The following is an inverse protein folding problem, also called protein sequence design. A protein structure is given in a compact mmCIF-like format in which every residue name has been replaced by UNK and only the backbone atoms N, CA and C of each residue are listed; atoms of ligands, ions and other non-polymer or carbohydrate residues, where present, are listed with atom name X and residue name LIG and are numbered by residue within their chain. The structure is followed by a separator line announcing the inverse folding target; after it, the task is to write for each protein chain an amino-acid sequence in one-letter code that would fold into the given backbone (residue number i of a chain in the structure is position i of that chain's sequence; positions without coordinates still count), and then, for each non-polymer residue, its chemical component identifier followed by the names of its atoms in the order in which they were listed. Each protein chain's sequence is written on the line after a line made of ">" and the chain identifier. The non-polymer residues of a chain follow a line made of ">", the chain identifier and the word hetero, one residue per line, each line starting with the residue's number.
data_IF_982676438863
#
_entry.id   IF_982676438863
#
_cell.length_a   1.000
_cell.length_b   1.000
_cell.length_c   1.000
_cell.angle_alpha   90.00
_cell.angle_beta   90.00
_cell.angle_gamma   90.00
#
_symmetry.space_group_name_H-M   'P 1'
#
loop_
_entity.id
_entity.type
_entity.pdbx_description
1 polymer ?
#
# COMPACT_ATOMS: atom_id res chain seq x y z
N UNK A 1 44.62 40.56 -12.69
CA UNK A 1 43.30 40.61 -12.14
C UNK A 1 42.14 39.91 -12.58
N UNK A 2 41.39 39.25 -11.92
CA UNK A 2 40.52 38.50 -12.40
C UNK A 2 38.55 39.08 -12.49
N UNK A 3 38.23 38.83 -13.81
CA UNK A 3 36.89 39.26 -13.96
C UNK A 3 35.83 37.93 -14.44
N UNK A 4 36.68 36.32 -15.05
CA UNK A 4 35.84 35.74 -15.82
C UNK A 4 35.61 34.62 -14.93
N UNK A 5 35.89 34.62 -13.90
CA UNK A 5 35.41 33.04 -13.22
C UNK A 5 34.22 33.23 -12.34
N UNK A 6 33.66 34.12 -11.98
CA UNK A 6 32.59 34.23 -10.93
C UNK A 6 31.57 34.52 -11.59
N UNK A 7 31.11 34.58 -12.81
CA UNK A 7 30.01 34.65 -13.39
C UNK A 7 29.63 33.08 -14.24
N UNK A 8 30.69 32.41 -14.02
CA UNK A 8 30.10 30.55 -14.69
C UNK A 8 29.55 29.37 -13.33
N UNK A 9 29.87 30.24 -12.24
CA UNK A 9 29.35 29.76 -10.64
C UNK A 9 28.03 29.71 -10.27
N UNK A 10 27.47 31.48 -10.76
CA UNK A 10 26.35 31.72 -10.05
C UNK A 10 25.14 30.61 -11.30
N UNK A 11 24.98 30.88 -12.89
CA UNK A 11 24.10 30.39 -13.45
C UNK A 11 24.01 28.34 -12.80
N UNK A 12 25.25 27.42 -12.30
CA UNK A 12 24.40 26.64 -12.34
C UNK A 12 23.91 26.11 -10.72
N UNK A 13 23.93 27.08 -9.79
CA UNK A 13 23.34 26.96 -8.56
C UNK A 13 21.91 27.68 -8.96
N UNK A 14 21.49 27.98 -9.79
CA UNK A 14 20.06 28.75 -10.08
C UNK A 14 19.38 27.49 -11.03
N UNK A 15 19.89 26.87 -11.81
CA UNK A 15 19.11 25.95 -12.57
C UNK A 15 19.37 24.24 -11.71
N UNK A 16 19.86 24.11 -11.00
CA UNK A 16 19.71 22.82 -9.81
C UNK A 16 18.47 23.31 -9.04
N UNK A 17 17.98 24.92 -8.76
CA UNK A 17 16.86 24.91 -7.85
C UNK A 17 15.52 24.84 -8.54
N UNK A 18 15.61 24.82 -9.76
CA UNK A 18 14.44 25.40 -10.55
C UNK A 18 13.68 24.17 -11.45
N UNK A 19 13.77 22.66 -10.58
CA UNK A 19 13.30 21.34 -10.62
C UNK A 19 12.48 20.99 -9.69
N UNK A 20 12.18 21.76 -8.46
CA UNK A 20 11.14 21.45 -7.35
C UNK A 20 10.25 22.14 -7.03
N UNK A 21 9.72 22.82 -8.42
CA UNK A 21 8.68 23.44 -7.97
C UNK A 21 7.41 23.81 -9.52
N UNK A 22 7.38 22.65 -10.06
CA UNK A 22 6.20 22.28 -10.85
C UNK A 22 4.90 21.33 -10.85
N UNK A 23 4.28 21.45 -9.76
CA UNK A 23 3.17 21.50 -9.46
C UNK A 23 2.30 22.28 -10.78
N UNK A 24 1.84 21.64 -11.80
CA UNK A 24 1.11 22.12 -12.45
C UNK A 24 -0.42 21.99 -11.82
N UNK A 25 -1.20 23.05 -10.95
CA UNK A 25 -2.41 23.69 -10.34
C UNK A 25 -3.41 24.71 -11.40
N UNK A 26 -4.04 23.81 -11.63
CA UNK A 26 -5.44 24.39 -12.35
C UNK A 26 -5.07 24.81 -14.04
N UNK A 27 -6.07 23.71 -14.73
CA UNK A 27 -6.92 24.51 -15.63
C UNK A 27 -8.08 23.48 -15.46
N UNK A 28 -10.06 23.95 -15.45
CA UNK A 28 -10.52 22.70 -15.41
C UNK A 28 -10.55 22.48 -17.25
N UNK A 29 -10.40 20.71 -17.19
CA UNK A 29 -11.08 20.20 -18.19
C UNK A 29 -12.48 19.54 -18.19
N UNK A 30 -13.25 19.52 -18.50
CA UNK A 30 -14.24 19.49 -18.14
C UNK A 30 -14.34 18.29 -19.49
N UNK A 31 -14.17 17.50 -19.33
CA UNK A 31 -14.15 15.85 -20.25
C UNK A 31 -15.02 15.21 -19.53
N UNK A 32 -16.31 15.54 -20.15
CA UNK A 32 -17.66 14.60 -19.41
C UNK A 32 -17.19 12.71 -20.07
N UNK A 33 -16.81 12.42 -19.08
CA UNK A 33 -16.31 11.06 -19.78
C UNK A 33 -16.93 10.18 -17.93
N UNK A 34 -18.07 9.74 -18.17
CA UNK A 34 -18.87 9.04 -16.77
C UNK A 34 -18.46 9.04 -15.34
N UNK A 35 -18.36 10.32 -14.34
CA UNK A 35 -18.14 10.60 -13.50
C UNK A 35 -18.53 9.45 -12.57
N UNK A 36 -17.43 8.70 -12.31
CA UNK A 36 -17.13 8.07 -10.64
C UNK A 36 -15.90 9.21 -9.64
N UNK A 37 -16.62 9.97 -9.17
CA UNK A 37 -15.66 11.07 -8.27
C UNK A 37 -14.83 9.37 -7.31
N UNK A 38 -14.02 9.42 -7.74
CA UNK A 38 -12.84 8.22 -6.73
C UNK A 38 -12.86 8.38 -5.27
N UNK A 39 -13.17 8.60 -4.57
CA UNK A 39 -13.02 8.33 -3.27
C UNK A 39 -11.28 8.34 -2.87
N UNK A 40 -10.58 9.23 -2.89
CA UNK A 40 -9.16 9.37 -2.39
C UNK A 40 -9.29 8.88 -0.50
N UNK A 41 -8.28 7.67 -0.85
CA UNK A 41 -8.20 6.94 0.40
C UNK A 41 -6.63 7.26 1.73
N UNK A 42 -6.98 8.00 2.35
CA UNK A 42 -5.66 8.28 3.06
C UNK A 42 -4.32 7.63 2.78
N UNK A 43 -3.22 7.93 2.37
CA UNK A 43 -2.13 7.09 1.50
C UNK A 43 -0.60 6.97 2.66
N UNK A 44 -0.34 5.53 2.53
CA UNK A 44 0.26 5.19 4.10
C UNK A 44 1.32 4.80 3.10
N UNK A 45 2.77 4.98 2.74
CA UNK A 45 3.49 4.80 1.49
C UNK A 45 4.85 3.57 2.67
N UNK A 46 4.98 2.72 1.52
CA UNK A 46 5.74 1.79 2.35
C UNK A 46 7.01 1.20 1.31
N UNK A 47 7.91 1.73 1.42
CA UNK A 47 9.57 1.34 0.32
C UNK A 47 9.83 0.23 1.14
N UNK A 48 9.85 -1.29 0.35
CA UNK A 48 10.09 -2.34 0.80
C UNK A 48 12.11 -2.81 1.41
N UNK A 49 12.71 -1.84 0.43
CA UNK A 49 13.73 -1.62 0.33
C UNK A 49 14.83 -0.69 1.66
N UNK A 50 13.62 0.04 2.36
CA UNK A 50 13.77 1.39 2.86
C UNK A 50 14.34 0.35 4.47
N UNK A 51 14.20 -0.94 4.15
CA UNK A 51 14.38 -2.18 5.73
C UNK A 51 12.97 -1.52 6.58
N UNK A 52 13.68 -2.51 7.95
CA UNK A 52 12.65 -2.37 9.37
C UNK A 52 12.04 -1.04 9.59
N UNK A 53 12.73 -0.01 9.82
CA UNK A 53 12.14 1.08 10.27
C UNK A 53 11.04 1.89 9.24
N UNK A 54 11.29 1.45 7.90
CA UNK A 54 10.12 2.12 6.93
C UNK A 54 8.90 1.36 6.98
N UNK A 55 9.14 -0.03 6.85
CA UNK A 55 8.13 -0.98 7.71
C UNK A 55 6.96 -0.97 9.44
N UNK A 56 8.18 -0.55 10.01
CA UNK A 56 7.06 -0.74 11.45
C UNK A 56 6.87 1.09 11.29
N UNK A 57 7.24 2.23 10.74
CA UNK A 57 6.72 2.90 10.13
C UNK A 57 5.32 3.16 9.21
N UNK A 58 5.15 2.06 8.59
CA UNK A 58 4.00 2.09 7.97
C UNK A 58 2.82 1.23 8.74
N UNK A 59 3.22 0.48 9.75
CA UNK A 59 2.71 -0.45 10.76
C UNK A 59 1.40 0.94 11.60
N UNK A 60 2.90 1.78 12.28
CA UNK A 60 2.27 2.91 13.27
C UNK A 60 1.07 4.31 12.48
N UNK A 61 1.79 4.06 11.02
CA UNK A 61 0.77 5.09 10.41
C UNK A 61 -0.61 4.71 10.45
N UNK A 62 -0.50 3.26 10.30
CA UNK A 62 -2.03 2.77 9.59
C UNK A 62 -2.55 1.90 11.31
N UNK A 63 -2.40 2.26 12.33
CA UNK A 63 -2.42 1.99 13.93
C UNK A 63 -3.12 3.93 14.19
N UNK A 64 -2.06 5.09 13.51
CA UNK A 64 -2.76 5.84 13.82
C UNK A 64 -3.62 6.32 13.50
N UNK A 65 -4.03 6.02 12.06
CA UNK A 65 -5.46 6.31 11.24
C UNK A 65 -6.49 5.42 11.68
N UNK A 66 -6.15 4.33 12.20
CA UNK A 66 -7.34 3.67 12.92
C UNK A 66 -8.30 4.45 13.87
N UNK A 67 -6.80 4.75 14.98
CA UNK A 67 -7.41 5.42 16.57
C UNK A 67 -8.24 6.71 15.94
N UNK A 68 -7.64 7.62 14.88
CA UNK A 68 -8.03 8.85 14.31
C UNK A 68 -9.37 8.83 13.59
N UNK A 69 -9.99 7.60 13.30
CA UNK A 69 -11.23 7.39 12.41
C UNK A 69 -12.12 7.13 13.37
N UNK A 70 -11.62 5.85 14.65
CA UNK A 70 -12.79 5.61 15.07
C UNK A 70 -12.98 6.35 16.82
N UNK A 71 -12.16 7.08 16.59
CA UNK A 71 -12.30 8.71 17.47
C UNK A 71 -13.08 9.61 16.97
N UNK A 72 -13.36 9.78 15.38
CA UNK A 72 -14.23 11.08 14.89
C UNK A 72 -13.61 12.13 14.92
N UNK A 73 -11.94 11.88 15.43
CA UNK A 73 -11.26 13.15 15.53
C UNK A 73 -10.29 13.44 14.34
N UNK A 74 -11.04 14.46 13.70
CA UNK A 74 -10.66 15.31 12.34
C UNK A 74 -9.26 15.80 13.01
N UNK A 75 -7.90 15.10 11.85
CA UNK A 75 -7.05 15.51 12.17
C UNK A 75 -7.10 16.86 11.27
N UNK A 76 -6.60 18.36 12.02
CA UNK A 76 -7.13 19.29 10.90
C UNK A 76 -5.91 19.44 10.00
N UNK A 77 -7.02 19.07 8.57
CA UNK A 77 -6.13 19.50 7.34
C UNK A 77 -5.63 21.10 7.29
N UNK A 78 -4.75 21.37 7.42
CA UNK A 78 -3.99 22.71 7.17
C UNK A 78 -4.30 22.85 5.95
N UNK A 79 -5.38 24.01 5.91
CA UNK A 79 -6.04 24.88 4.64
C UNK A 79 -7.39 24.13 3.99
N UNK A 80 -8.62 24.35 4.51
CA UNK A 80 -9.39 25.11 3.07
C UNK A 80 -10.82 24.97 3.81
N UNK A 81 -11.14 25.62 4.24
CA UNK A 81 -12.58 26.82 4.20
C UNK A 81 -13.53 26.39 3.32
N UNK A 82 -14.39 24.88 3.79
CA UNK A 82 -16.00 25.07 3.31
C UNK A 82 -16.95 24.14 3.68
N UNK A 83 -18.07 24.69 4.42
CA UNK A 83 -18.98 23.93 4.60
C UNK A 83 -19.55 23.15 3.78
N UNK A 84 -19.45 22.30 3.02
CA UNK A 84 -20.49 21.17 1.99
C UNK A 84 -20.79 20.22 3.08
N UNK A 85 -22.45 19.58 3.65
CA UNK A 85 -22.50 18.61 3.78
C UNK A 85 -21.99 17.19 2.77
N UNK A 86 -20.78 16.75 3.80
CA UNK A 86 -19.86 15.46 3.40
C UNK A 86 -20.54 14.47 3.86
N UNK A 87 -21.43 13.77 3.03
CA UNK A 87 -21.83 12.41 3.40
C UNK A 87 -21.05 11.25 2.87
N UNK A 88 -19.85 12.03 2.39
CA UNK A 88 -18.46 11.14 1.54
C UNK A 88 -17.13 11.05 2.50
N UNK A 89 -17.12 11.65 3.39
CA UNK A 89 -16.12 11.62 4.70
C UNK A 89 -16.02 10.41 5.64
N UNK A 90 -17.09 10.03 5.96
CA UNK A 90 -17.11 8.59 7.21
C UNK A 90 -16.52 7.29 5.95
N UNK A 91 -16.84 6.93 4.81
CA UNK A 91 -16.32 6.14 3.96
C UNK A 91 -14.70 6.07 3.72
N UNK A 92 -14.69 7.24 3.58
CA UNK A 92 -12.98 7.47 3.40
C UNK A 92 -12.24 7.28 4.07
N UNK A 93 -12.87 7.79 5.42
CA UNK A 93 -11.85 7.67 6.84
C UNK A 93 -11.76 6.13 7.09
N UNK A 94 -12.81 5.51 6.68
CA UNK A 94 -12.87 4.07 7.04
C UNK A 94 -12.00 3.09 6.10
N UNK A 95 -10.95 3.26 5.16
CA UNK A 95 -10.23 2.50 4.69
C UNK A 95 -8.71 3.88 4.64
N UNK A 96 -7.81 2.76 3.95
CA UNK A 96 -6.90 3.45 3.76
C UNK A 96 -5.82 2.87 3.04
N UNK A 97 -4.98 3.43 2.05
CA UNK A 97 -3.94 3.28 0.81
C UNK A 97 -2.86 3.16 1.10
N UNK A 98 -2.38 1.65 1.39
CA UNK A 98 -0.96 1.74 1.34
C UNK A 98 -0.20 1.43 0.12
N UNK A 99 0.79 2.32 -0.25
CA UNK A 99 1.46 2.75 -1.70
C UNK A 99 2.54 1.64 -1.09
N UNK A 100 2.90 0.41 -1.76
CA UNK A 100 4.01 -0.62 -1.73
C UNK A 100 4.69 -0.44 -2.59
N UNK A 101 6.10 -0.34 -2.54
CA UNK A 101 7.23 -0.05 -3.41
C UNK A 101 8.32 -0.91 -3.37
N UNK A 102 9.19 -1.41 -4.36
CA UNK A 102 10.34 -2.08 -4.22
C UNK A 102 11.53 -1.34 -5.05
N UNK A 103 12.59 -1.72 -5.39
CA UNK A 103 13.62 -1.24 -5.95
C UNK A 103 12.94 -0.66 -7.59
N UNK A 104 13.92 -0.14 -8.28
CA UNK A 104 13.57 0.63 -9.38
C UNK A 104 12.86 0.23 -10.70
N UNK A 105 12.54 -1.29 -10.48
CA UNK A 105 12.06 -2.13 -11.94
C UNK A 105 11.09 -2.72 -10.54
N UNK A 106 10.50 -3.23 -9.81
CA UNK A 106 9.09 -3.23 -9.45
C UNK A 106 7.75 -2.52 -9.88
N UNK A 107 6.80 -2.87 -9.79
CA UNK A 107 5.89 -2.28 -10.13
C UNK A 107 5.18 -1.96 -8.56
N UNK A 108 4.82 -0.81 -8.60
CA UNK A 108 3.71 -0.38 -7.16
C UNK A 108 2.71 -0.93 -7.39
N UNK A 109 2.52 -1.71 -5.78
CA UNK A 109 1.07 -2.37 -5.98
C UNK A 109 0.07 -1.37 -4.57
N UNK A 110 -0.94 -1.34 -4.93
CA UNK A 110 -1.44 -0.78 -3.40
C UNK A 110 -2.78 -1.66 -2.92
N UNK A 111 -2.55 -1.44 -1.53
CA UNK A 111 -3.06 -2.27 -1.32
C UNK A 111 -4.71 -1.67 0.05
N UNK A 112 -5.80 -1.57 -0.55
CA UNK A 112 -6.64 -1.01 0.24
C UNK A 112 -6.87 -1.72 1.41
N UNK A 113 -6.91 -1.05 2.65
CA UNK A 113 -7.00 -1.62 3.94
C UNK A 113 -8.43 -1.17 4.65
N UNK A 114 -8.81 -1.84 5.35
CA UNK A 114 -10.02 -1.64 6.47
C UNK A 114 -9.67 -1.16 7.96
N UNK A 115 -9.61 0.17 7.90
CA UNK A 115 -9.18 0.68 9.13
C UNK A 115 -9.70 -0.39 10.89
N UNK A 116 -11.22 -0.69 10.49
CA UNK A 116 -11.69 -1.64 11.57
C UNK A 116 -11.48 -2.51 12.30
N UNK A 117 -10.59 -3.29 10.94
CA UNK A 117 -9.66 -4.48 11.51
C UNK A 117 -8.53 -4.75 11.12
N UNK A 118 -7.91 -3.80 10.18
CA UNK A 118 -6.59 -3.87 9.74
C UNK A 118 -6.85 -4.98 8.32
N UNK A 119 -8.02 -5.72 7.70
CA UNK A 119 -8.03 -6.67 6.93
C UNK A 119 -7.54 -5.84 5.50
N UNK A 120 -6.85 -6.47 4.81
CA UNK A 120 -6.22 -5.32 3.44
C UNK A 120 -7.89 -6.70 2.91
N UNK A 121 -8.66 -5.66 2.11
CA UNK A 121 -9.74 -5.91 1.04
C UNK A 121 -9.49 -5.78 -0.19
N UNK A 122 -8.46 -5.01 -0.47
CA UNK A 122 -8.21 -5.10 -2.41
C UNK A 122 -6.69 -4.91 -2.74
N UNK A 123 -6.42 -5.33 -3.57
CA UNK A 123 -4.84 -5.15 -4.33
C UNK A 123 -5.27 -4.50 -5.77
N UNK A 124 -4.79 -3.72 -5.73
CA UNK A 124 -4.22 -2.74 -7.78
C UNK A 124 -3.22 -2.36 -8.10
N UNK A 125 -3.03 -2.36 -9.03
CA UNK A 125 -1.79 -1.41 -9.33
C UNK A 125 -2.37 -0.49 -10.45
N UNK A 126 -2.15 1.07 -10.59
CA UNK A 126 -2.21 2.12 -11.66
C UNK A 126 -0.87 2.56 -12.23
N UNK A 127 0.30 2.24 -12.07
CA UNK A 127 1.69 2.90 -12.42
C UNK A 127 2.06 2.15 -13.72
N UNK A 128 1.30 0.64 -14.41
CA UNK A 128 2.04 0.42 -15.38
C UNK A 128 0.89 0.68 -16.47
N UNK A 129 0.94 0.00 -17.64
CA UNK A 129 0.18 0.47 -18.57
C UNK A 129 -0.98 -1.01 -18.99
N UNK A 130 -0.95 -1.81 -17.59
CA UNK A 130 -1.97 -3.00 -17.72
C UNK A 130 -2.33 -2.91 -15.84
N UNK A 131 -3.01 -1.68 -15.95
CA UNK A 131 -4.22 -1.65 -14.67
C UNK A 131 -4.92 -3.30 -13.93
N UNK A 132 -4.72 -3.67 -13.06
CA UNK A 132 -5.23 -4.43 -12.36
C UNK A 132 -5.96 -4.40 -11.00
N UNK A 133 -7.02 -5.09 -11.02
CA UNK A 133 -7.97 -4.80 -9.49
C UNK A 133 -7.90 -6.46 -8.95
N UNK A 134 -7.61 -6.84 -7.75
CA UNK A 134 -8.11 -7.80 -6.74
C UNK A 134 -8.58 -7.43 -6.01
N UNK A 135 -10.07 -7.90 -5.86
CA UNK A 135 -11.21 -7.66 -4.66
C UNK A 135 -11.15 -8.86 -3.73
N UNK A 136 -10.72 -8.57 -2.81
CA UNK A 136 -10.96 -9.74 -1.45
C UNK A 136 -12.64 -9.81 -0.76
N UNK A 137 -12.97 -8.05 -0.51
CA UNK A 137 -14.10 -7.96 0.08
C UNK A 137 -15.09 -7.43 -1.31
N UNK A 138 -16.09 -6.96 -0.87
CA UNK A 138 -17.09 -7.38 -1.90
C UNK A 138 -17.77 -4.94 -1.61
N UNK A 139 -17.13 -4.63 -0.31
CA UNK A 139 -18.42 -3.66 0.29
C UNK A 139 -16.74 -2.20 0.29
N UNK A 140 -15.70 -2.95 -0.75
CA UNK A 140 -14.77 -1.70 -0.98
C UNK A 140 -15.52 -0.19 -1.39
N UNK A 141 -15.31 1.19 -1.73
CA UNK A 141 -15.91 1.69 -1.68
C UNK A 141 -15.40 2.02 -3.68
N UNK A 142 -15.72 2.39 -4.65
CA UNK A 142 -15.40 2.79 -5.92
C UNK A 142 -14.80 1.60 -6.74
N UNK A 143 -15.70 0.64 -6.20
CA UNK A 143 -16.00 -1.27 -7.01
C UNK A 143 -15.72 -0.40 -7.95
N UNK A 144 -14.10 -0.06 -8.65
CA UNK A 144 -13.72 -0.37 -10.64
C UNK A 144 -13.95 -2.27 -10.57
N UNK A 145 -14.10 -2.19 -11.95
CA UNK A 145 -14.49 -3.46 -12.54
C UNK A 145 -13.29 -4.35 -12.20
N UNK A 146 -13.37 -5.23 -11.25
CA UNK A 146 -12.14 -6.14 -11.28
C UNK A 146 -12.04 -6.78 -12.34
N UNK A 147 -10.92 -6.81 -12.76
CA UNK A 147 -10.11 -8.16 -13.77
C UNK A 147 -11.24 -9.67 -13.70
N UNK A 148 -11.16 -10.05 -12.71
CA UNK A 148 -12.10 -11.31 -12.22
C UNK A 148 -12.83 -11.11 -10.71
N UNK A 149 -13.66 -11.60 -10.16
CA UNK A 149 -14.15 -11.57 -9.47
C UNK A 149 -13.44 -13.09 -8.11
N UNK A 150 -12.57 -13.63 -8.84
CA UNK A 150 -12.13 -15.32 -8.27
C UNK A 150 -11.62 -15.14 -7.04
N UNK A 151 -10.68 -13.69 -6.11
CA UNK A 151 -10.52 -14.24 -4.76
C UNK A 151 -11.51 -13.62 -3.64
N UNK A 152 -12.25 -13.00 -4.40
CA UNK A 152 -13.41 -12.15 -3.55
C UNK A 152 -14.15 -13.38 -2.86
N UNK A 153 -13.80 -12.87 -1.11
CA UNK A 153 -14.23 -13.88 -0.16
C UNK A 153 -13.20 -14.25 0.61
N UNK A 154 -11.97 -14.13 -0.03
CA UNK A 154 -10.43 -14.17 0.42
C UNK A 154 -9.46 -13.60 0.83
N UNK A 155 -9.91 -12.99 1.94
CA UNK A 155 -9.35 -12.17 3.14
C UNK A 155 -8.57 -12.64 3.99
N UNK A 156 -8.93 -14.19 4.48
CA UNK A 156 -8.43 -14.60 5.31
C UNK A 156 -6.83 -15.64 4.72
N UNK A 157 -5.97 -15.45 5.76
CA UNK A 157 -4.62 -16.23 5.33
C UNK A 157 -5.03 -17.65 4.84
N UNK A 158 -6.04 -18.31 5.65
CA UNK A 158 -6.54 -20.09 5.08
C UNK A 158 -6.95 -20.31 3.56
N UNK A 159 -7.67 -19.22 3.50
CA UNK A 159 -8.24 -19.20 1.78
C UNK A 159 -7.21 -18.58 0.60
N UNK A 160 -6.05 -17.92 0.73
CA UNK A 160 -5.21 -17.97 0.19
C UNK A 160 -4.16 -18.68 0.34
N UNK A 161 -3.78 -19.30 1.48
CA UNK A 161 -2.87 -20.87 1.49
C UNK A 161 -2.97 -21.86 0.67
N UNK A 162 -4.83 -22.14 0.64
CA UNK A 162 -5.07 -23.10 -0.13
C UNK A 162 -4.90 -22.99 -1.58
N UNK A 163 -5.49 -21.70 -2.22
CA UNK A 163 -4.94 -21.48 -3.65
C UNK A 163 -3.58 -21.63 -3.88
N UNK A 164 -2.88 -21.05 -3.24
CA UNK A 164 -1.21 -20.93 -3.43
C UNK A 164 -0.77 -21.96 -2.84
N UNK A 165 -1.03 -22.99 -2.34
CA UNK A 165 -0.63 -24.08 -2.41
C UNK A 165 0.42 -24.08 -1.28
N UNK A 166 0.27 -23.72 -0.28
CA UNK A 166 1.25 -23.24 0.63
C UNK A 166 1.07 -23.44 2.42
N UNK A 167 1.77 -23.94 2.98
CA UNK A 167 0.80 -23.74 4.50
C UNK A 167 1.47 -22.58 4.86
N UNK A 168 0.94 -21.71 6.18
CA UNK A 168 1.09 -20.35 6.48
C UNK A 168 2.86 -20.66 7.25
N UNK A 169 3.30 -21.65 7.53
CA UNK A 169 5.00 -21.94 7.94
C UNK A 169 5.19 -21.81 7.21
N UNK A 170 5.40 -22.65 6.06
CA UNK A 170 6.29 -22.22 4.53
C UNK A 170 6.32 -20.82 4.08
N UNK A 171 5.29 -19.76 4.45
CA UNK A 171 5.29 -18.59 3.79
C UNK A 171 7.05 -17.98 4.36
N UNK A 172 7.66 -17.55 3.06
CA UNK A 172 8.73 -16.33 3.63
C UNK A 172 8.48 -15.50 3.16
N UNK A 173 8.45 -14.65 4.06
CA UNK A 173 8.07 -12.83 4.52
C UNK A 173 9.74 -12.33 4.31
N UNK A 174 10.61 -13.10 3.76
CA UNK A 174 11.89 -11.53 4.01
C UNK A 174 11.52 -10.71 2.50
N UNK A 175 12.62 -9.68 2.50
CA UNK A 175 12.59 -8.72 1.91
C UNK A 175 12.06 -8.98 0.15
N UNK A 176 13.18 -9.97 -0.27
CA UNK A 176 13.07 -10.82 -1.59
C UNK A 176 12.22 -11.08 -1.57
N UNK A 177 11.10 -11.75 -0.50
CA UNK A 177 10.00 -12.46 -1.48
C UNK A 177 8.91 -11.74 -1.54
N UNK A 178 9.15 -10.43 -0.45
CA UNK A 178 7.57 -9.66 -0.40
C UNK A 178 8.11 -8.28 -1.77
N UNK A 179 9.38 -8.36 -2.14
CA UNK A 179 9.70 -7.86 -3.31
C UNK A 179 9.21 -8.74 -4.72
N UNK A 180 9.31 -9.76 -4.29
CA UNK A 180 8.89 -10.71 -6.13
C UNK A 180 7.17 -10.61 -6.06
N UNK A 181 6.53 -10.33 -4.51
CA UNK A 181 4.89 -10.46 -4.68
C UNK A 181 4.47 -9.22 -5.18
N UNK A 182 5.52 -8.39 -5.40
CA UNK A 182 5.29 -6.92 -5.90
C UNK A 182 5.24 -7.36 -7.70
N UNK A 183 6.08 -8.48 -7.77
CA UNK A 183 5.68 -8.91 -9.45
C UNK A 183 4.63 -9.61 -9.81
N UNK A 184 4.63 -10.86 -8.61
CA UNK A 184 3.10 -11.80 -8.70
C UNK A 184 2.01 -10.72 -8.71
N UNK A 185 1.61 -9.57 -8.13
CA UNK A 185 0.59 -8.99 -8.39
C UNK A 185 0.23 -7.53 -9.04
N UNK A 186 1.74 -7.49 -9.69
CA UNK A 186 2.09 -6.23 -10.73
C UNK A 186 1.72 -6.43 -11.97
N UNK A 187 1.94 -7.79 -12.46
CA UNK A 187 1.80 -7.99 -13.81
C UNK A 187 0.86 -8.68 -14.20
N UNK A 188 0.10 -7.83 -15.52
CA UNK A 188 -1.22 -8.74 -15.66
C UNK A 188 -0.78 -9.95 -16.38
N UNK A 189 -2.17 -11.26 -16.33
CA UNK A 189 -1.31 -12.43 -16.82
C UNK A 189 -0.80 -13.45 -15.23
N UNK A 190 -0.70 -13.10 -14.86
CA UNK A 190 -0.02 -13.67 -13.39
C UNK A 190 -1.00 -14.95 -13.19
N UNK A 191 -0.51 -16.07 -12.93
CA UNK A 191 -1.26 -17.29 -12.66
C UNK A 191 -1.94 -16.91 -11.28
N UNK A 192 -3.27 -17.57 -10.85
CA UNK A 192 -3.91 -17.18 -9.92
C UNK A 192 -2.67 -17.36 -8.45
N UNK A 193 -2.31 -18.44 -8.58
CA UNK A 193 -1.38 -19.24 -7.31
C UNK A 193 -0.29 -18.15 -7.25
N UNK A 194 0.34 -17.65 -7.80
CA UNK A 194 1.39 -16.75 -7.53
C UNK A 194 0.71 -15.63 -7.05
N UNK A 195 -0.51 -15.21 -7.58
CA UNK A 195 -1.13 -13.94 -7.30
C UNK A 195 -1.73 -14.23 -5.62
N UNK A 196 -2.07 -15.35 -5.36
CA UNK A 196 -2.83 -15.84 -3.84
C UNK A 196 -1.21 -16.03 -2.96
N UNK A 197 -0.39 -16.30 -3.68
CA UNK A 197 1.02 -16.14 -2.94
C UNK A 197 1.70 -14.76 -2.30
N UNK A 198 1.86 -13.97 -3.21
CA UNK A 198 1.97 -12.26 -3.77
C UNK A 198 1.04 -11.80 -2.51
N UNK A 199 -0.73 -11.97 -2.23
CA UNK A 199 -1.50 -11.65 -1.72
C UNK A 199 -1.40 -12.17 -0.29
N UNK A 200 -1.15 -13.26 0.15
CA UNK A 200 -0.71 -14.35 1.19
C UNK A 200 0.40 -13.74 2.11
N UNK A 201 1.51 -13.23 1.51
CA UNK A 201 2.50 -12.51 2.22
C UNK A 201 2.30 -11.49 2.69
N UNK A 202 1.49 -10.37 2.00
CA UNK A 202 1.03 -8.74 2.45
C UNK A 202 0.11 -8.70 3.48
N UNK A 203 -0.88 -9.93 2.87
CA UNK A 203 -2.01 -10.07 4.27
C UNK A 203 -1.10 -10.47 5.43
N UNK A 204 0.02 -11.03 5.42
CA UNK A 204 0.83 -11.13 6.72
C UNK A 204 1.39 -9.99 7.36
N UNK A 205 1.86 -9.65 6.01
CA UNK A 205 2.31 -8.73 6.63
C UNK A 205 2.12 -7.21 6.81
N UNK A 206 0.75 -6.96 6.30
CA UNK A 206 -0.34 -6.13 6.77
C UNK A 206 -0.96 -6.22 8.18
N UNK A 207 -2.12 -6.97 7.29
CA UNK A 207 -3.03 -7.40 8.32
C UNK A 207 -3.06 -8.51 9.55
N UNK A 208 -2.18 -9.41 9.51
CA UNK A 208 -1.22 -10.13 10.32
C UNK A 208 -0.48 -9.30 11.58
N UNK A 209 0.27 -8.38 11.06
CA UNK A 209 1.49 -7.79 12.05
C UNK A 209 0.88 -6.58 12.46
N UNK A 210 -0.04 -5.95 11.81
CA UNK A 210 -0.97 -4.83 12.58
C UNK A 210 -1.50 -5.40 14.56
N UNK A 211 -2.37 -6.51 14.28
CA UNK A 211 -2.48 -7.14 14.72
C UNK A 211 -1.49 -7.71 15.80
N UNK A 212 -0.91 -8.42 15.70
CA UNK A 212 0.37 -9.26 16.57
C UNK A 212 1.55 -8.26 16.16
N UNK A 213 2.31 -7.74 17.00
CA UNK A 213 2.83 -7.26 17.18
C UNK A 213 4.52 -8.62 17.09
N UNK A 214 4.27 -9.52 17.64
CA UNK A 214 5.24 -10.49 17.24
C UNK A 214 5.82 -11.21 15.82
N UNK A 215 4.75 -10.64 15.07
CA UNK A 215 4.65 -10.77 13.57
C UNK A 215 5.61 -9.76 13.20
N UNK A 216 5.16 -8.71 13.51
CA UNK A 216 5.85 -7.38 12.74
C UNK A 216 7.31 -7.48 13.32
N UNK A 217 7.53 -7.75 14.39
CA UNK A 217 8.98 -7.63 14.64
C UNK A 217 9.92 -8.69 13.83
N UNK A 218 9.28 -9.91 13.26
CA UNK A 218 9.66 -10.83 13.46
C UNK A 218 10.22 -10.62 11.74
N UNK A 219 9.32 -9.76 11.23
CA UNK A 219 9.12 -9.44 9.98
C UNK A 219 10.62 -8.34 9.31
N UNK A 220 10.01 -7.35 10.78
CA UNK A 220 11.27 -6.14 10.62
C UNK A 220 12.77 -6.89 10.90
N UNK A 221 12.74 -7.55 11.61
CA UNK A 221 14.27 -8.35 12.15
C UNK A 221 14.75 -9.02 10.66
N UNK A 222 14.08 -9.73 10.10
CA UNK A 222 14.39 -10.33 9.02
C UNK A 222 15.08 -9.10 7.72
N UNK A 223 13.62 -7.76 7.74
CA UNK A 223 14.70 -7.13 6.69
C UNK A 223 16.11 -6.21 6.69
N UNK A 224 16.23 -6.07 8.27
CA UNK A 224 17.67 -5.61 8.73
C UNK A 224 18.49 -6.40 8.50
N UNK A 225 18.22 -7.95 8.45
CA UNK A 225 19.79 -9.00 8.49
C UNK A 225 19.01 -9.71 7.26
N UNK A 226 18.75 -9.16 5.95
CA UNK A 226 18.67 -10.24 5.26
C UNK A 226 18.35 -11.57 4.91
N UNK A 227 17.40 -11.57 5.79
CA UNK A 227 17.01 -13.49 5.94
C UNK A 227 15.80 -13.70 5.56
N UNK A 228 15.64 -15.31 5.81
CA UNK A 228 14.09 -15.37 5.65
C UNK A 228 13.52 -15.45 6.71
N UNK A 229 12.43 -15.27 6.34
CA UNK A 229 11.59 -15.30 7.68
C UNK A 229 10.38 -15.96 7.48
N UNK A 230 10.04 -16.81 8.76
CA UNK A 230 8.86 -17.50 8.62
C UNK A 230 8.10 -17.24 9.68
N UNK A 231 6.78 -17.66 9.95
CA UNK A 231 5.63 -17.44 11.03
C UNK A 231 6.19 -18.95 11.76
N UNK A 232 6.12 -18.97 12.85
CA UNK A 232 6.33 -20.39 13.88
C UNK A 232 4.78 -21.09 13.58
N UNK A 233 4.26 -22.08 14.20
CA UNK A 233 3.32 -22.69 14.14
C UNK A 233 2.39 -22.28 15.44
N UNK A 234 2.65 -21.70 16.06
CA UNK A 234 2.24 -20.95 16.97
C UNK A 234 1.43 -19.51 16.59
N UNK A 235 2.45 -18.75 16.10
CA UNK A 235 2.13 -17.73 14.98
C UNK A 235 1.08 -17.63 14.29
N UNK A 236 1.16 -18.92 13.51
CA UNK A 236 0.02 -19.19 12.01
C UNK A 236 -1.17 -19.96 13.02
N UNK A 237 -0.62 -20.33 14.32
CA UNK A 237 -2.52 -20.71 15.05
C UNK A 237 -3.12 -19.22 15.60
N UNK A 238 -2.44 -18.58 15.70
CA UNK A 238 -2.91 -17.26 16.35
C UNK A 238 -3.67 -16.58 15.07
N UNK A 239 -3.05 -16.48 13.94
CA UNK A 239 -3.68 -15.99 12.90
C UNK A 239 -4.98 -16.40 11.89
N UNK A 240 -5.51 -17.36 12.59
CA UNK A 240 -6.39 -18.45 12.33
C UNK A 240 -7.99 -18.19 13.59
N UNK A 241 -8.11 -17.46 14.55
CA UNK A 241 -8.50 -16.68 15.67
C UNK A 241 -9.03 -15.48 15.62
#
# INVERSE_FOLDING_TARGET
>A
MPTSVLIAVALSVLLGILVLFTVPRDMPRDTETSGKKRVAFPQVPWNINRGSGAYLTMLDQLRNLAETSASGRVMPNVDTEENVAITGDTESRSFADIVISGGNHTPSVHAIVRLSDFRVVRFFSSDTPHSFVLNLASDVPDHEDADDNWFLGKEGCDALARVANQSLTAVNLSEFSLENSLRDLGIRGTDRTAQARGMLRYIIAITEASRFRPIADRIANGMDNGSDVFVTAQQAGLMRN
#
